data_IF_042339915362
#
_entry.id   IF_042339915362
#
_cell.length_a   1.000
_cell.length_b   1.000
_cell.length_c   1.000
_cell.angle_alpha   90.00
_cell.angle_beta   90.00
_cell.angle_gamma   90.00
#
_symmetry.space_group_name_H-M   'P 1'
#
loop_
_entity.id
_entity.type
_entity.pdbx_description
1 polymer ?
#
# COMPACT_ATOMS: atom_id res chain seq x y z
N UNK A 1 -3.65 0.44 -12.95
CA UNK A 1 -3.29 1.09 -11.45
C UNK A 1 -2.44 -0.36 -10.63
N UNK A 2 -3.29 -1.42 -10.41
CA UNK A 2 -2.50 -2.40 -9.55
C UNK A 2 -1.35 -3.25 -10.11
N UNK A 3 -1.60 -3.55 -11.46
CA UNK A 3 -0.11 -4.11 -12.39
C UNK A 3 1.03 -3.54 -12.19
N UNK A 4 1.33 -1.82 -11.78
CA UNK A 4 2.10 -1.31 -11.63
C UNK A 4 3.08 -1.02 -10.27
N UNK A 5 2.12 -1.24 -9.85
CA UNK A 5 2.45 -2.07 -8.09
C UNK A 5 3.43 -3.58 -7.70
N UNK A 6 2.81 -4.17 -8.52
CA UNK A 6 2.49 -5.99 -8.69
C UNK A 6 4.05 -5.79 -9.52
N UNK A 7 4.46 -5.04 -10.67
CA UNK A 7 5.57 -4.88 -11.16
C UNK A 7 6.46 -4.51 -10.28
N UNK A 8 6.42 -3.26 -9.39
CA UNK A 8 7.55 -3.22 -8.36
C UNK A 8 7.61 -3.89 -7.31
N UNK A 9 6.75 -4.98 -7.01
CA UNK A 9 6.65 -6.12 -6.06
C UNK A 9 7.91 -6.95 -6.77
N UNK A 10 7.53 -7.18 -7.65
CA UNK A 10 8.65 -8.39 -8.90
C UNK A 10 9.69 -7.73 -8.97
N UNK A 11 9.89 -6.16 -9.39
CA UNK A 11 10.93 -5.82 -9.73
C UNK A 11 11.88 -5.63 -8.34
N UNK A 12 11.25 -5.72 -7.20
CA UNK A 12 12.36 -5.46 -6.34
C UNK A 12 12.55 -6.99 -5.39
N UNK A 13 12.19 -8.33 -6.17
CA UNK A 13 12.27 -9.34 -5.76
C UNK A 13 13.55 -10.06 -7.16
N UNK A 14 13.00 -9.71 -7.79
CA UNK A 14 14.10 -10.17 -9.20
C UNK A 14 15.35 -9.32 -9.25
N UNK A 15 14.96 -8.04 -8.85
CA UNK A 15 16.31 -7.19 -9.50
C UNK A 15 17.66 -7.52 -8.41
N UNK A 16 17.58 -7.66 -7.31
CA UNK A 16 17.95 -7.97 -5.82
C UNK A 16 18.67 -9.40 -6.39
N UNK A 17 17.80 -10.28 -6.87
CA UNK A 17 18.32 -11.81 -7.28
C UNK A 17 19.60 -11.27 -8.56
N UNK A 18 19.13 -10.64 -9.38
CA UNK A 18 19.97 -10.82 -11.19
C UNK A 18 20.96 -10.02 -11.38
N UNK A 19 21.56 -8.92 -10.52
CA UNK A 19 22.87 -8.37 -10.72
C UNK A 19 22.20 -6.85 -11.58
N UNK A 20 20.74 -6.64 -11.05
CA UNK A 20 20.40 -5.63 -11.96
C UNK A 20 21.06 -4.76 -11.19
N UNK A 21 21.49 -3.22 -12.27
CA UNK A 21 21.84 -1.92 -11.79
C UNK A 21 20.57 -1.28 -10.74
N UNK A 22 20.95 -1.56 -9.39
CA UNK A 22 20.00 -0.73 -8.03
C UNK A 22 19.56 0.34 -8.39
N UNK A 23 20.62 1.71 -8.84
CA UNK A 23 20.99 2.39 -8.86
C UNK A 23 20.18 2.99 -10.49
N UNK A 24 19.82 2.78 -11.31
CA UNK A 24 19.61 2.95 -12.46
C UNK A 24 17.89 2.47 -12.75
N UNK A 25 17.84 1.43 -11.87
CA UNK A 25 16.19 0.92 -11.66
C UNK A 25 15.80 1.71 -11.20
N UNK A 26 16.49 2.67 -9.29
CA UNK A 26 15.81 3.45 -8.60
C UNK A 26 15.27 4.34 -9.51
N UNK A 27 16.20 5.17 -10.18
CA UNK A 27 16.12 6.22 -11.46
C UNK A 27 15.19 6.66 -11.74
N UNK A 28 14.71 5.49 -12.80
CA UNK A 28 13.79 5.07 -13.81
C UNK A 28 12.40 4.70 -12.68
N UNK A 29 12.20 4.23 -11.82
CA UNK A 29 11.33 4.16 -10.81
C UNK A 29 10.71 5.02 -10.40
N UNK A 30 11.54 6.21 -9.61
CA UNK A 30 11.53 7.53 -8.77
C UNK A 30 10.64 8.35 -10.04
N UNK A 31 12.02 8.72 -11.55
CA UNK A 31 11.88 9.60 -12.36
C UNK A 31 10.67 8.85 -13.15
N UNK A 32 10.12 7.96 -13.16
CA UNK A 32 8.40 7.80 -13.46
C UNK A 32 7.55 7.79 -13.19
N UNK A 33 7.80 8.06 -11.37
CA UNK A 33 6.87 8.12 -10.59
C UNK A 33 6.46 9.67 -10.08
N UNK A 34 7.51 10.47 -10.76
CA UNK A 34 7.67 12.01 -10.46
C UNK A 34 6.07 12.75 -10.62
N UNK A 35 6.19 12.24 -12.27
CA UNK A 35 5.28 12.93 -13.28
C UNK A 35 3.47 12.31 -12.81
N UNK A 36 3.31 10.99 -12.25
CA UNK A 36 2.12 10.69 -12.00
C UNK A 36 1.77 10.20 -10.73
N UNK A 37 2.78 10.69 -9.68
CA UNK A 37 2.40 10.53 -8.28
C UNK A 37 1.19 11.39 -7.86
N UNK A 38 0.77 12.14 -7.90
CA UNK A 38 -0.09 12.83 -7.32
C UNK A 38 -1.27 12.44 -8.27
N UNK A 39 -1.37 11.65 -9.56
CA UNK A 39 -2.77 11.59 -10.26
C UNK A 39 -2.90 9.89 -9.58
N UNK A 40 -2.00 9.13 -9.64
CA UNK A 40 -2.14 7.89 -9.11
C UNK A 40 -2.80 8.13 -7.54
N UNK A 41 -2.21 9.27 -6.62
CA UNK A 41 -2.78 9.03 -5.75
C UNK A 41 -4.35 9.07 -5.82
N UNK A 42 -4.52 10.85 -6.58
CA UNK A 42 -6.18 10.80 -6.60
C UNK A 42 -6.34 10.22 -6.72
N UNK A 43 -6.62 8.96 -7.70
CA UNK A 43 -7.15 8.12 -8.31
C UNK A 43 -7.35 6.98 -7.40
N UNK A 44 -6.38 6.26 -6.64
CA UNK A 44 -6.27 5.26 -5.71
C UNK A 44 -7.52 5.90 -4.31
N UNK A 45 -7.48 7.47 -4.31
CA UNK A 45 -8.38 7.79 -3.16
C UNK A 45 -9.85 7.89 -4.07
N UNK A 46 -9.72 8.30 -4.95
CA UNK A 46 -11.35 8.46 -5.66
C UNK A 46 -11.89 6.44 -5.51
N UNK A 47 -11.09 5.45 -6.04
CA UNK A 47 -11.20 4.36 -5.89
C UNK A 47 -11.37 3.78 -4.85
N UNK A 48 -10.82 4.20 -3.72
CA UNK A 48 -10.86 3.93 -2.34
C UNK A 48 -12.80 4.40 -2.07
N UNK A 49 -12.61 5.63 -2.16
CA UNK A 49 -14.24 6.11 -1.73
C UNK A 49 -15.25 4.98 -2.61
N UNK A 50 -14.95 4.91 -3.64
CA UNK A 50 -15.94 4.08 -4.32
C UNK A 50 -16.15 2.68 -3.75
N UNK A 51 -15.32 2.07 -3.38
CA UNK A 51 -15.30 0.87 -2.53
C UNK A 51 -15.84 0.78 -1.09
N UNK A 52 -15.78 1.86 -0.41
CA UNK A 52 -16.24 2.41 0.92
C UNK A 52 -17.76 2.58 0.58
N UNK A 53 -18.13 3.01 -0.52
CA UNK A 53 -19.65 3.17 -0.75
C UNK A 53 -20.51 2.18 -0.88
N UNK A 54 -19.61 1.12 -1.99
CA UNK A 54 -20.38 -0.06 -2.30
C UNK A 54 -20.43 -0.50 -1.25
N UNK A 55 -19.03 -0.44 -0.53
CA UNK A 55 -19.49 -1.63 1.24
C UNK A 55 -20.33 -1.13 1.94
N UNK A 56 -20.86 0.26 1.97
CA UNK A 56 -22.02 0.96 2.37
C UNK A 56 -23.63 0.53 1.87
N UNK A 57 -23.73 0.06 0.41
CA UNK A 57 -24.69 -0.11 -0.32
C UNK A 57 -24.93 -1.85 -0.20
N UNK A 58 -23.72 -2.50 -0.07
CA UNK A 58 -23.75 -3.92 0.39
C UNK A 58 -24.37 -3.99 2.05
N UNK A 59 -23.55 -3.16 2.72
CA UNK A 59 -24.31 -3.07 4.18
C UNK A 59 -26.19 -3.01 4.13
N UNK A 60 -26.61 -2.08 3.53
CA UNK A 60 -27.95 -2.07 3.36
C UNK A 60 -28.76 -3.39 2.83
N UNK A 61 -28.20 -3.51 1.85
CA UNK A 61 -28.67 -5.49 1.10
C UNK A 61 -27.99 -6.83 1.70
N UNK A 62 -28.09 -6.91 3.75
CA UNK A 62 -27.82 -7.62 3.99
C UNK A 62 -26.04 -8.47 3.18
N UNK A 63 -25.91 -7.87 1.85
CA UNK A 63 -24.41 -8.71 1.35
C UNK A 63 -23.32 -9.26 2.12
N UNK A 64 -23.60 -9.66 3.73
CA UNK A 64 -22.22 -10.14 3.81
C UNK A 64 -20.96 -10.56 3.61
N UNK A 65 -21.52 -11.76 2.94
CA UNK A 65 -20.49 -12.79 2.40
C UNK A 65 -19.39 -12.58 1.43
N UNK A 66 -19.98 -11.55 0.76
CA UNK A 66 -18.81 -11.03 -0.15
C UNK A 66 -17.75 -9.71 0.23
N UNK A 67 -18.10 -9.67 1.08
CA UNK A 67 -17.42 -7.77 1.59
C UNK A 67 -16.33 -8.26 2.74
N UNK A 68 -16.33 -9.39 3.36
CA UNK A 68 -15.33 -10.28 4.27
C UNK A 68 -13.98 -10.43 3.30
N UNK A 69 -14.05 -10.93 2.33
CA UNK A 69 -13.27 -11.93 1.47
C UNK A 69 -12.61 -10.59 0.65
N UNK A 70 -13.76 -9.62 0.25
CA UNK A 70 -13.15 -7.87 -0.60
C UNK A 70 -12.05 -7.16 0.38
N UNK A 71 -12.34 -7.19 1.89
CA UNK A 71 -11.43 -6.05 2.91
C UNK A 71 -10.51 -7.37 3.05
N UNK A 72 -10.75 -8.56 3.15
CA UNK A 72 -9.22 -9.21 3.08
C UNK A 72 -8.16 -8.76 2.37
N UNK A 73 -8.92 -9.35 1.15
CA UNK A 73 -7.49 -9.12 -0.02
C UNK A 73 -7.11 -7.55 -0.39
N UNK A 74 -8.01 -6.57 0.26
CA UNK A 74 -7.11 -4.98 0.18
C UNK A 74 -6.17 -5.18 1.29
N UNK A 75 -6.65 -5.82 2.48
CA UNK A 75 -5.45 -5.74 3.71
C UNK A 75 -4.13 -6.10 3.02
N UNK A 76 -4.50 -7.54 2.39
CA UNK A 76 -3.10 -8.11 2.37
C UNK A 76 -2.70 -7.57 1.32
N UNK A 77 -2.77 -7.33 0.54
CA UNK A 77 -2.55 -6.55 -1.29
C UNK A 77 -1.64 -5.20 -0.45
N UNK A 78 -2.68 -4.60 0.24
CA UNK A 78 -2.31 -3.19 0.69
C UNK A 78 -1.17 -3.32 1.72
N UNK A 79 -0.86 -4.23 2.59
CA UNK A 79 -0.32 -4.55 3.93
C UNK A 79 1.34 -5.29 2.75
N UNK A 80 0.99 -5.71 2.44
CA UNK A 80 2.44 -6.38 0.71
C UNK A 80 2.86 -5.17 0.16
N UNK A 81 2.33 -3.59 -0.25
CA UNK A 81 2.81 -2.60 -1.03
C UNK A 81 3.19 -2.14 0.87
N UNK A 82 3.11 -1.86 1.68
CA UNK A 82 3.17 -1.01 2.63
C UNK A 82 4.56 -2.20 2.99
N UNK A 83 4.87 -3.23 2.88
CA UNK A 83 6.17 -3.85 3.14
C UNK A 83 7.18 -3.94 2.05
N UNK A 84 6.83 -3.81 1.02
CA UNK A 84 7.75 -3.87 -0.24
C UNK A 84 8.41 -1.84 -0.01
N UNK A 85 7.32 -1.12 0.41
CA UNK A 85 7.95 0.33 0.43
C UNK A 85 8.95 0.40 1.55
N UNK A 86 9.00 -0.41 2.77
CA UNK A 86 9.73 -0.57 4.09
C UNK A 86 11.25 -0.95 3.71
N UNK A 87 11.13 -2.34 2.48
CA UNK A 87 12.11 -2.96 2.83
C UNK A 87 13.02 -2.56 1.07
N UNK A 88 12.54 -2.05 0.57
CA UNK A 88 13.06 -1.37 -0.59
C UNK A 88 13.96 0.36 -0.10
N UNK A 89 13.29 1.01 0.74
CA UNK A 89 13.84 2.16 1.70
C UNK A 89 14.75 1.81 2.49
N UNK A 90 14.95 0.68 2.62
CA UNK A 90 15.73 0.19 4.10
C UNK A 90 16.93 0.00 3.06
N UNK A 91 16.48 -1.15 2.08
CA UNK A 91 18.25 -1.56 1.00
C UNK A 91 18.36 -0.07 0.57
N UNK A 92 17.57 1.19 -0.54
CA UNK A 92 18.22 1.99 -0.61
C UNK A 92 19.00 3.20 -0.17
N UNK A 93 18.37 3.26 1.27
CA UNK A 93 19.06 3.81 2.38
C UNK A 93 20.18 3.49 2.92
N UNK A 94 20.47 2.04 3.13
CA UNK A 94 21.59 1.29 3.39
C UNK A 94 22.59 1.15 2.47
N UNK A 95 22.10 1.09 1.13
CA UNK A 95 23.38 0.83 -0.74
C UNK A 95 23.75 2.06 -0.94
N UNK A 96 22.82 2.90 -1.25
CA UNK A 96 22.65 3.84 -2.38
C UNK A 96 22.64 5.23 -1.45
N UNK A 97 22.82 5.09 -0.07
CA UNK A 97 22.00 6.59 0.59
C UNK A 97 21.13 7.58 0.15
N UNK A 98 19.81 6.81 -0.61
CA UNK A 98 19.03 7.52 -0.88
C UNK A 98 17.78 6.82 -0.59
N UNK A 99 16.67 8.13 -0.09
CA UNK A 99 15.55 7.40 0.57
C UNK A 99 14.20 7.25 -0.30
N UNK A 100 13.90 6.29 -0.75
CA UNK A 100 13.21 5.91 -1.42
C UNK A 100 11.31 6.49 -1.31
N UNK A 101 11.34 6.65 0.07
CA UNK A 101 9.81 7.04 0.48
C UNK A 101 9.77 8.21 0.07
N UNK A 102 10.31 9.40 0.13
CA UNK A 102 10.60 10.50 0.27
C UNK A 102 10.75 10.66 -1.39
N UNK A 103 11.30 10.01 -2.63
CA UNK A 103 11.63 10.38 -3.73
C UNK A 103 10.10 9.44 -4.56
N UNK A 104 9.40 8.54 -3.88
CA UNK A 104 8.19 8.29 -4.22
C UNK A 104 6.97 8.98 -3.93
N UNK A 105 6.84 10.33 -3.06
CA UNK A 105 5.93 11.47 -2.57
C UNK A 105 4.97 10.78 -2.41
N UNK A 106 3.68 11.27 -3.22
CA UNK A 106 2.07 10.73 -2.73
C UNK A 106 2.09 9.06 -3.21
N UNK A 107 2.56 9.21 -3.83
CA UNK A 107 2.78 6.99 -4.64
C UNK A 107 2.86 6.16 -3.61
N UNK A 108 3.71 6.74 -2.48
CA UNK A 108 4.31 6.14 -1.33
C UNK A 108 2.61 5.88 -0.09
N UNK A 109 1.88 6.69 -0.21
CA UNK A 109 0.71 6.77 0.55
C UNK A 109 -0.02 5.76 -0.16
N UNK A 110 -0.36 5.27 -1.56
CA UNK A 110 -1.13 4.66 -2.15
C UNK A 110 -1.80 3.04 -1.31
N UNK A 111 -0.57 2.54 -0.57
CA UNK A 111 -1.35 1.37 0.69
C UNK A 111 -1.48 1.50 1.24
N UNK A 112 -1.03 2.82 2.03
CA UNK A 112 -1.77 3.34 3.54
C UNK A 112 -3.30 3.76 3.05
N UNK A 113 -3.72 4.02 1.85
CA UNK A 113 -5.10 4.42 1.44
C UNK A 113 -5.70 3.07 1.39
N UNK A 114 -5.52 1.78 0.70
CA UNK A 114 -6.10 0.69 0.87
C UNK A 114 -6.17 0.13 2.22
N UNK A 115 -5.17 -0.08 3.05
CA UNK A 115 -5.05 0.22 4.71
C UNK A 115 -6.61 0.12 5.39
N UNK A 116 -6.44 1.83 5.15
CA UNK A 116 -7.60 2.76 5.55
C UNK A 116 -9.25 2.01 5.01
N UNK A 117 -9.07 1.85 3.46
CA UNK A 117 -10.49 1.25 2.96
C UNK A 117 -10.75 0.10 3.68
N UNK A 118 -9.83 -1.01 3.75
CA UNK A 118 -10.04 -2.40 4.68
C UNK A 118 -10.36 -2.24 5.29
N UNK A 119 -9.98 -1.28 6.42
CA UNK A 119 -10.52 -1.03 7.90
C UNK A 119 -11.97 -0.38 8.08
N UNK A 120 -12.12 0.53 7.69
CA UNK A 120 -14.01 1.17 7.47
C UNK A 120 -14.41 0.13 6.60
N UNK A 121 -14.15 -0.80 6.02
CA UNK A 121 -15.35 -1.94 5.34
C UNK A 121 -15.29 -3.02 6.16
N UNK A 122 -14.40 -3.06 7.24
CA UNK A 122 -14.56 -4.26 8.33
C UNK A 122 -14.97 -3.94 9.56
N UNK A 123 -14.78 -2.57 9.97
CA UNK A 123 -16.10 -1.79 10.98
C UNK A 123 -17.34 -1.59 10.38
N UNK A 124 -17.63 -1.47 8.98
CA UNK A 124 -18.79 -1.24 8.35
C UNK A 124 -19.75 -2.56 9.07
N UNK A 125 -19.05 -3.44 8.25
CA UNK A 125 -19.79 -4.58 8.62
C UNK A 125 -19.81 -5.33 10.00
N UNK A 126 -19.23 -4.96 11.30
CA UNK A 126 -19.20 -5.55 12.56
C UNK A 126 -18.78 -6.59 12.66
N UNK A 127 -17.40 -6.95 11.68
CA UNK A 127 -17.56 -8.75 11.78
C UNK A 127 -16.78 -8.70 12.96
N UNK A 128 -17.35 -9.70 13.78
CA UNK A 128 -16.55 -9.56 15.48
C UNK A 128 -15.53 -10.36 15.74
N UNK A 129 -14.74 -10.09 16.10
CA UNK A 129 -13.30 -11.17 17.46
C UNK A 129 -12.35 -11.66 16.00
N UNK A 130 -11.71 -11.71 15.44
CA UNK A 130 -10.22 -11.04 16.37
C UNK A 130 -9.36 -10.23 15.49
N UNK A 131 -10.17 -9.76 14.72
CA UNK A 131 -9.58 -9.21 13.17
C UNK A 131 -8.92 -7.74 14.21
N UNK A 132 -9.86 -7.21 14.99
CA UNK A 132 -9.73 -5.82 15.10
C UNK A 132 -8.00 -5.93 15.96
N UNK A 133 -8.05 -6.34 16.36
CA UNK A 133 -6.56 -6.43 17.46
C UNK A 133 -5.66 -6.86 16.08
N UNK A 134 -5.56 -7.60 14.94
CA UNK A 134 -4.39 -7.75 13.58
C UNK A 134 -4.48 -6.33 13.04
N UNK A 135 -5.63 -5.61 12.65
CA UNK A 135 -5.87 -4.29 12.03
C UNK A 135 -5.00 -3.61 13.05
N UNK A 136 -5.05 -3.43 14.00
CA UNK A 136 -4.61 -2.38 14.93
C UNK A 136 -3.09 -2.84 14.77
N UNK A 137 -2.62 -3.56 14.57
CA UNK A 137 -1.36 -4.46 14.86
C UNK A 137 -0.59 -4.07 13.53
N UNK A 138 -1.44 -4.46 12.18
CA UNK A 138 -1.76 -3.37 10.40
C UNK A 138 -1.12 -2.52 10.40
N UNK A 139 -2.19 -1.59 11.02
CA UNK A 139 -2.22 0.31 11.53
C UNK A 139 -0.69 0.46 11.63
N UNK A 140 -0.65 0.03 13.16
CA UNK A 140 0.48 0.34 13.75
C UNK A 140 1.80 -0.25 13.27
N UNK A 141 1.86 -1.53 12.10
CA UNK A 141 3.13 -1.68 11.71
C UNK A 141 3.24 -0.58 10.54
N UNK A 142 2.17 -0.04 9.77
CA UNK A 142 2.44 1.11 8.62
C UNK A 142 2.41 2.13 9.21
N UNK A 143 2.00 2.87 10.49
CA UNK A 143 2.50 4.06 10.82
C UNK A 143 3.80 4.13 11.45
N UNK A 144 4.33 2.81 12.03
CA UNK A 144 6.08 2.67 12.31
C UNK A 144 6.98 2.96 11.18
N UNK A 145 6.43 2.06 9.86
CA UNK A 145 7.00 2.45 8.50
C UNK A 145 7.10 3.87 8.10
N UNK A 146 5.91 4.41 8.41
CA UNK A 146 5.82 5.79 7.97
C UNK A 146 6.96 6.52 8.85
N UNK A 147 7.27 6.43 10.04
CA UNK A 147 7.99 6.94 11.32
C UNK A 147 9.26 7.12 11.40
N UNK A 148 9.52 5.56 10.52
CA UNK A 148 10.97 5.87 9.89
C UNK A 148 11.04 6.70 8.63
N UNK A 149 10.33 6.67 7.99
CA UNK A 149 10.22 7.14 6.80
C UNK A 149 10.86 8.64 6.54
N UNK A 150 10.05 9.32 7.96
CA UNK A 150 10.35 11.18 8.20
C UNK A 150 11.66 11.02 9.38
N UNK A 151 11.80 9.86 9.60
CA UNK A 151 13.31 9.82 10.79
C UNK A 151 14.51 9.49 10.19
N UNK A 152 14.94 9.25 9.02
CA UNK A 152 15.84 8.85 7.99
C UNK A 152 15.76 10.18 7.08
#
# INVERSE_FOLDING_TARGET
>A
MWIHLLILAVSFGFGAAYNVDMAAWYDQVTGAMADVQTDIFIKTVLGAGLIVLLGVVMAQVNAYALMLPLARLIMEISLFGVSLLAFGSFYFAGTLARNFWFDMGSAALVPFVGLITAAIILYLFDFNYPYKQKISAYLFLAFISLAFAFAV
#
